data_IF_506744683489
#
_entry.id   IF_506744683489
#
_cell.length_a   1.000
_cell.length_b   1.000
_cell.length_c   1.000
_cell.angle_alpha   90.00
_cell.angle_beta   90.00
_cell.angle_gamma   90.00
#
_symmetry.space_group_name_H-M   'P 1'
#
loop_
_entity.id
_entity.type
_entity.pdbx_description
1 polymer ?
#
# COMPACT_ATOMS: atom_id res chain seq x y z
N UNK A 1 6.95 13.58 11.16
CA UNK A 1 6.63 12.40 10.86
C UNK A 1 7.70 11.08 10.12
N UNK A 2 7.51 9.79 10.23
CA UNK A 2 8.65 9.35 9.61
C UNK A 2 8.61 9.51 7.97
N UNK A 3 9.70 9.90 7.77
CA UNK A 3 10.13 10.22 6.29
C UNK A 3 10.65 9.31 5.33
N UNK A 4 11.54 8.38 6.22
CA UNK A 4 11.99 7.23 5.28
C UNK A 4 11.36 5.74 5.04
N UNK A 5 11.74 5.14 4.34
CA UNK A 5 11.00 3.68 4.61
C UNK A 5 11.71 2.93 5.82
N UNK A 6 12.86 3.01 6.27
CA UNK A 6 13.14 2.42 7.69
C UNK A 6 12.65 3.13 8.44
N UNK A 7 12.12 4.16 8.33
CA UNK A 7 11.59 5.06 10.17
C UNK A 7 10.11 4.43 10.27
N UNK A 8 9.66 4.44 8.90
CA UNK A 8 8.31 3.46 8.78
C UNK A 8 7.66 2.29 9.09
N UNK A 9 9.09 1.33 8.57
CA UNK A 9 9.78 -0.10 9.57
C UNK A 9 9.84 -0.38 10.61
N UNK A 10 10.41 0.96 11.30
CA UNK A 10 10.76 0.56 12.84
C UNK A 10 9.53 1.01 13.66
N UNK A 11 8.70 2.07 13.21
CA UNK A 11 7.12 2.47 13.79
C UNK A 11 6.23 1.14 13.67
N UNK A 12 6.44 0.10 12.87
CA UNK A 12 5.47 -0.71 12.35
C UNK A 12 5.83 -2.09 13.46
N UNK A 13 7.36 -1.93 13.71
CA UNK A 13 7.82 -2.84 14.88
C UNK A 13 7.40 -2.84 16.37
N UNK A 14 7.57 -1.48 16.26
CA UNK A 14 7.53 -0.58 17.75
C UNK A 14 6.07 -0.85 18.31
N UNK A 15 5.24 -0.58 17.38
CA UNK A 15 3.35 -0.37 17.46
C UNK A 15 2.95 -2.24 17.22
N UNK A 16 3.31 -2.79 17.03
CA UNK A 16 3.28 -4.42 16.77
C UNK A 16 2.16 -4.55 15.77
N UNK A 17 1.68 -3.50 14.55
CA UNK A 17 1.22 -3.42 13.34
C UNK A 17 1.05 -4.43 12.68
N UNK A 18 0.15 -4.99 12.90
CA UNK A 18 -0.49 -6.29 11.88
C UNK A 18 -0.70 -6.27 9.97
N UNK A 19 -0.98 -5.04 10.02
CA UNK A 19 -1.90 -4.58 8.64
C UNK A 19 -1.33 -3.10 7.79
N UNK A 20 -0.85 -3.08 7.12
CA UNK A 20 -1.01 -1.97 6.45
C UNK A 20 -2.22 -1.55 5.23
N UNK A 21 -2.80 -0.30 5.26
CA UNK A 21 -4.04 0.12 4.55
C UNK A 21 -3.04 1.07 3.69
N UNK A 22 -2.94 0.35 2.83
CA UNK A 22 -2.22 1.17 1.38
C UNK A 22 -3.66 2.24 1.20
N UNK A 23 -3.56 3.41 0.69
CA UNK A 23 -4.76 4.09 -0.16
C UNK A 23 -4.17 5.00 -1.30
N UNK A 24 -5.69 4.98 -1.92
CA UNK A 24 -4.44 6.18 -3.62
C UNK A 24 -6.66 6.18 -3.94
N UNK A 25 -6.25 7.59 -4.51
CA UNK A 25 -7.66 7.69 -4.94
C UNK A 25 -7.52 7.87 -6.83
N UNK A 26 -8.77 7.17 -7.70
CA UNK A 26 -8.90 6.82 -8.51
C UNK A 26 -9.27 7.99 -9.39
N UNK A 27 -9.09 8.22 -10.48
CA UNK A 27 -9.24 9.29 -11.70
C UNK A 27 -10.29 9.92 -11.58
N UNK A 28 -11.74 9.30 -10.93
CA UNK A 28 -13.02 9.60 -10.57
C UNK A 28 -13.18 10.43 -9.03
N UNK A 29 -12.26 10.49 -8.46
CA UNK A 29 -11.88 11.23 -6.60
C UNK A 29 -12.33 9.89 -5.93
N UNK A 30 -12.56 8.35 -6.34
CA UNK A 30 -12.97 7.53 -5.41
C UNK A 30 -12.03 6.85 -4.67
N UNK A 31 -11.82 7.38 -3.32
CA UNK A 31 -10.90 6.52 -2.47
C UNK A 31 -11.01 5.10 -2.19
N UNK A 32 -9.75 4.36 -2.62
CA UNK A 32 -9.59 3.00 -3.14
C UNK A 32 -8.30 2.74 -1.69
N UNK A 33 -8.46 2.06 -1.07
CA UNK A 33 -7.44 0.68 -0.34
C UNK A 33 -7.34 -0.58 -0.43
N UNK A 34 -6.09 -0.68 -0.66
CA UNK A 34 -5.58 -2.49 -0.05
C UNK A 34 -5.01 -2.49 0.96
N UNK A 35 -5.53 -3.40 1.39
CA UNK A 35 -4.88 -3.95 2.62
C UNK A 35 -3.72 -5.32 2.80
N UNK A 36 -2.77 -4.91 3.11
CA UNK A 36 -2.05 -5.73 2.77
C UNK A 36 -1.21 -6.66 4.61
N UNK A 37 -0.73 -7.78 4.91
CA UNK A 37 -0.41 -8.37 5.85
C UNK A 37 1.10 -7.30 6.14
N UNK A 38 1.31 -7.62 7.66
CA UNK A 38 3.10 -6.96 7.66
C UNK A 38 3.93 -7.66 7.41
N UNK A 39 3.90 -8.90 6.68
CA UNK A 39 4.92 -10.02 6.18
C UNK A 39 5.31 -9.69 4.75
N UNK A 40 4.26 -8.81 4.65
CA UNK A 40 4.45 -8.57 2.54
C UNK A 40 4.69 -6.60 2.75
N UNK A 41 5.13 -6.78 3.99
CA UNK A 41 5.27 -4.58 3.84
C UNK A 41 6.99 -4.64 4.18
N UNK A 42 7.91 -4.63 3.48
CA UNK A 42 9.25 -4.50 3.79
C UNK A 42 10.08 -3.25 3.29
N UNK A 43 11.42 -3.25 2.96
CA UNK A 43 12.20 -2.00 2.22
C UNK A 43 11.49 -1.70 1.05
N UNK A 44 11.37 -2.71 0.07
CA UNK A 44 11.38 -2.83 -1.53
C UNK A 44 9.84 -2.43 -1.65
N UNK A 45 9.10 -2.44 -0.88
CA UNK A 45 7.38 -2.34 -1.21
C UNK A 45 7.15 -0.67 -0.74
N UNK A 46 8.23 -0.36 0.32
CA UNK A 46 7.89 1.43 0.69
C UNK A 46 8.57 2.10 -0.57
N UNK A 47 9.86 1.16 -1.05
CA UNK A 47 10.39 2.59 -2.27
C UNK A 47 10.22 2.16 -3.71
N UNK A 48 10.03 0.49 -3.98
CA UNK A 48 9.86 0.05 -5.30
C UNK A 48 8.22 0.24 -5.75
N UNK A 49 7.54 0.33 -4.37
CA UNK A 49 6.13 -0.45 -4.94
C UNK A 49 5.49 -1.48 -4.58
N UNK A 50 4.42 -1.96 -4.53
CA UNK A 50 3.75 -3.28 -4.84
C UNK A 50 3.03 -3.65 -5.82
N UNK A 51 2.74 -4.65 -6.67
CA UNK A 51 1.80 -4.49 -7.53
C UNK A 51 0.87 -5.44 -7.09
N UNK A 52 -0.19 -4.91 -7.37
CA UNK A 52 -1.37 -5.00 -7.05
C UNK A 52 -2.65 -5.29 -7.98
N UNK A 53 -3.59 -6.11 -8.14
CA UNK A 53 -4.66 -6.16 -9.65
C UNK A 53 -5.56 -4.49 -9.56
N UNK A 54 -5.36 -4.28 -10.48
CA UNK A 54 -6.18 -3.14 -10.87
C UNK A 54 -7.58 -3.40 -11.67
N UNK A 55 -7.81 -4.79 -11.94
CA UNK A 55 -9.00 -4.99 -12.72
C UNK A 55 -9.84 -5.04 -12.60
N UNK A 56 -10.16 -4.66 -10.79
CA UNK A 56 -11.20 -4.47 -10.52
C UNK A 56 -11.46 -2.66 -9.98
N UNK A 57 -10.83 -1.72 -10.46
CA UNK A 57 -10.91 -0.30 -10.55
C UNK A 57 -11.06 0.02 -11.58
N UNK A 58 -12.49 0.76 -11.40
CA UNK A 58 -13.18 1.02 -13.12
C UNK A 58 -12.42 2.54 -13.49
N UNK A 59 -11.75 1.91 -14.82
CA UNK A 59 -10.94 3.02 -15.50
C UNK A 59 -9.46 2.82 -15.86
N UNK A 60 -9.01 1.64 -14.39
CA UNK A 60 -7.55 1.36 -14.55
C UNK A 60 -7.23 0.39 -15.64
N UNK A 61 -7.60 -0.71 -15.88
CA UNK A 61 -7.43 -2.05 -16.46
C UNK A 61 -8.81 -2.43 -17.30
N UNK A 62 -8.71 -2.86 -18.66
CA UNK A 62 -9.74 -3.39 -18.59
C UNK A 62 -9.46 -5.37 -18.58
N UNK A 63 -10.79 -5.79 -17.57
CA UNK A 63 -10.62 -7.20 -17.72
C UNK A 63 -11.20 -7.61 -18.74
N UNK A 64 -10.59 -8.33 -19.71
CA UNK A 64 -10.47 -9.00 -20.84
C UNK A 64 -11.32 -10.20 -20.65
#
# INVERSE_FOLDING_TARGET
>A
MPTTAKDILAQIKEKDVKYVDVRFTDIRGKLQHVTFDIDLVDEDFLEDGTMFDGSSIAGWKAIN
#
